data_IF_583391057552
#
_entry.id   IF_583391057552
#
_cell.length_a   1.000
_cell.length_b   1.000
_cell.length_c   1.000
_cell.angle_alpha   90.00
_cell.angle_beta   90.00
_cell.angle_gamma   90.00
#
_symmetry.space_group_name_H-M   'P 1'
#
loop_
_entity.id
_entity.type
_entity.pdbx_description
1 polymer ?
#
# COMPACT_ATOMS: atom_id res chain seq x y z
N UNK A 1 -15.98 -35.68 -4.81
CA UNK A 1 -14.88 -34.67 -5.13
C UNK A 1 -14.10 -34.73 -5.52
N UNK A 2 -13.93 -33.99 -6.41
CA UNK A 2 -12.68 -34.37 -8.02
C UNK A 2 -11.66 -33.09 -7.10
N UNK A 3 -10.42 -33.74 -6.79
CA UNK A 3 -9.33 -33.62 -6.02
C UNK A 3 -7.65 -33.23 -7.40
N UNK A 4 -8.30 -33.23 -8.61
CA UNK A 4 -7.49 -32.81 -9.65
C UNK A 4 -6.43 -31.71 -9.45
N UNK A 5 -7.03 -30.56 -8.87
CA UNK A 5 -7.07 -28.88 -8.40
C UNK A 5 -5.69 -29.30 -7.49
N UNK A 6 -5.46 -30.01 -6.55
CA UNK A 6 -4.23 -30.38 -5.86
C UNK A 6 -3.09 -31.00 -6.62
N UNK A 7 -2.84 -31.34 -7.62
CA UNK A 7 -2.42 -31.80 -8.30
C UNK A 7 -1.87 -30.82 -9.55
N UNK A 8 -2.80 -29.58 -9.55
CA UNK A 8 -2.37 -28.38 -10.69
C UNK A 8 -1.52 -27.68 -9.78
N UNK A 9 -0.18 -27.46 -10.05
CA UNK A 9 1.19 -26.92 -9.92
C UNK A 9 0.49 -25.59 -9.66
N UNK A 10 -0.08 -25.01 -10.99
CA UNK A 10 -0.68 -23.49 -11.43
C UNK A 10 -1.31 -22.63 -10.69
N UNK A 11 -2.51 -23.69 -10.48
CA UNK A 11 -4.00 -23.22 -9.73
C UNK A 11 -3.10 -23.41 -8.08
N UNK A 12 -2.22 -24.33 -7.65
CA UNK A 12 -1.72 -24.00 -6.03
C UNK A 12 -1.15 -22.69 -5.88
N UNK A 13 -0.05 -22.39 -7.21
CA UNK A 13 0.78 -20.85 -6.82
C UNK A 13 -0.18 -19.81 -7.14
N UNK A 14 -1.57 -20.04 -7.40
CA UNK A 14 -2.43 -19.12 -7.67
C UNK A 14 -3.31 -19.16 -6.30
N UNK A 15 -3.11 -19.70 -5.45
CA UNK A 15 -3.86 -19.94 -3.91
C UNK A 15 -2.86 -19.31 -3.37
N UNK A 16 -1.27 -19.96 -3.65
CA UNK A 16 -0.66 -19.43 -2.71
C UNK A 16 -0.40 -17.99 -2.42
N UNK A 17 -0.13 -17.25 -4.20
CA UNK A 17 -0.30 -16.53 -3.74
C UNK A 17 -1.44 -15.29 -3.64
N UNK A 18 -2.61 -15.42 -3.66
CA UNK A 18 -3.92 -15.29 -3.70
C UNK A 18 -3.98 -15.23 -1.83
N UNK A 19 -3.38 -16.11 -0.74
CA UNK A 19 -3.43 -16.35 0.29
C UNK A 19 -2.35 -15.29 1.14
N UNK A 20 -1.24 -14.84 0.74
CA UNK A 20 0.10 -13.88 0.26
C UNK A 20 -0.54 -12.37 0.27
N UNK A 21 -1.15 -12.00 -0.64
CA UNK A 21 -1.68 -11.00 -0.73
C UNK A 21 -3.09 -10.34 -0.21
N UNK A 22 -3.89 -11.38 0.59
CA UNK A 22 -5.00 -11.41 1.28
C UNK A 22 -4.58 -10.75 2.65
N UNK A 23 -3.13 -11.69 2.78
CA UNK A 23 -2.76 -11.14 4.07
C UNK A 23 -2.58 -9.45 4.16
N UNK A 24 -1.69 -9.14 3.22
CA UNK A 24 -1.07 -7.72 2.91
C UNK A 24 -2.78 -6.82 3.01
N UNK A 25 -3.68 -7.13 2.41
CA UNK A 25 -5.03 -6.54 2.32
C UNK A 25 -5.61 -6.65 3.29
N UNK A 26 -5.63 -8.00 4.13
CA UNK A 26 -6.51 -7.55 5.73
C UNK A 26 -5.56 -6.61 6.69
N UNK A 27 -4.09 -6.52 7.06
CA UNK A 27 -3.51 -6.04 7.55
C UNK A 27 -3.37 -4.12 7.53
N UNK A 28 -3.62 -4.04 5.98
CA UNK A 28 -3.90 -2.88 5.61
C UNK A 28 -5.13 -2.56 5.82
N UNK A 29 -6.50 -3.44 5.54
CA UNK A 29 -7.53 -2.60 6.02
C UNK A 29 -8.09 -2.55 7.61
N UNK A 30 -7.16 -3.74 8.80
CA UNK A 30 -7.46 -3.34 9.88
C UNK A 30 -6.63 -2.39 10.25
N UNK A 31 -5.41 -1.57 9.74
CA UNK A 31 -4.78 -0.49 9.72
C UNK A 31 -5.98 0.84 9.90
N UNK A 32 -6.37 0.15 8.71
CA UNK A 32 -7.53 1.38 8.37
C UNK A 32 -8.90 1.74 8.78
N UNK A 33 -8.99 0.48 9.63
CA UNK A 33 -10.53 0.40 10.65
C UNK A 33 -9.99 0.74 12.06
N UNK A 34 -8.65 1.49 12.52
CA UNK A 34 -8.60 1.90 13.62
C UNK A 34 -9.19 2.64 13.82
N UNK A 35 -9.12 3.46 15.71
CA UNK A 35 -10.02 4.30 15.93
C UNK A 35 -8.99 5.72 16.46
N UNK A 36 -9.55 6.76 15.96
CA UNK A 36 -8.57 7.78 16.78
C UNK A 36 -7.51 8.06 15.16
N UNK A 37 -8.09 7.81 14.03
CA UNK A 37 -6.44 8.71 13.23
C UNK A 37 -7.13 9.41 12.48
N UNK A 38 -6.53 10.34 12.31
CA UNK A 38 -6.13 11.37 11.83
C UNK A 38 -6.45 11.36 9.54
N UNK A 39 -7.44 12.05 9.41
CA UNK A 39 -7.38 11.52 7.68
C UNK A 39 -5.94 11.70 7.16
N UNK A 40 -4.79 12.81 7.47
CA UNK A 40 -3.53 12.06 6.94
C UNK A 40 -2.71 11.15 7.52
N UNK A 41 -3.07 10.52 8.89
CA UNK A 41 -2.69 8.96 9.34
C UNK A 41 -3.15 8.22 7.91
N UNK A 42 -4.44 7.90 7.86
CA UNK A 42 -5.02 7.04 6.84
C UNK A 42 -4.39 7.37 5.26
N UNK A 43 -4.21 8.34 4.73
CA UNK A 43 -3.20 8.93 3.89
C UNK A 43 -1.98 8.13 3.65
N UNK A 44 -1.31 8.21 4.75
CA UNK A 44 -0.08 7.51 5.22
C UNK A 44 0.29 6.07 5.06
N UNK A 45 -0.74 5.77 5.46
CA UNK A 45 -0.96 4.11 5.55
C UNK A 45 -1.57 3.57 4.30
N UNK A 46 -2.38 4.31 3.42
CA UNK A 46 -3.00 4.06 1.79
C UNK A 46 -1.45 3.98 1.04
N UNK A 47 -0.79 5.49 1.00
CA UNK A 47 0.70 5.69 0.33
C UNK A 47 1.44 4.80 0.71
N UNK A 48 1.82 4.08 2.09
CA UNK A 48 2.55 3.08 2.44
C UNK A 48 2.88 1.80 1.65
N UNK A 49 1.23 1.54 1.24
CA UNK A 49 0.53 -0.02 0.98
C UNK A 49 1.21 0.47 -0.75
N UNK A 50 0.56 1.46 -1.51
CA UNK A 50 1.01 1.46 -2.52
C UNK A 50 2.59 1.20 -2.97
N UNK A 51 3.29 1.61 -2.61
CA UNK A 51 4.66 1.66 -2.01
C UNK A 51 5.10 0.23 -2.02
N UNK A 52 4.72 -0.51 -1.21
CA UNK A 52 4.87 -1.88 -0.88
C UNK A 52 4.60 -2.82 -2.54
N UNK A 53 3.32 -2.14 -2.93
CA UNK A 53 2.74 -3.03 -3.77
C UNK A 53 3.67 -2.60 -4.89
N UNK A 54 4.28 -1.94 -5.15
CA UNK A 54 5.26 -1.42 -6.13
C UNK A 54 6.48 -1.96 -6.18
N UNK A 55 6.82 -1.90 -4.85
CA UNK A 55 8.24 -3.01 -4.31
C UNK A 55 7.78 -4.37 -5.22
N UNK A 56 7.07 -4.97 -5.04
CA UNK A 56 6.22 -6.39 -5.08
C UNK A 56 6.12 -6.57 -6.84
N UNK A 57 5.66 -5.84 -7.45
CA UNK A 57 5.85 -5.71 -8.43
C UNK A 57 7.02 -5.61 -9.39
N UNK A 58 7.95 -4.84 -8.89
CA UNK A 58 9.45 -4.80 -9.36
C UNK A 58 10.02 -6.48 -8.67
N UNK A 59 9.82 -6.79 -7.82
CA UNK A 59 10.25 -8.38 -7.39
C UNK A 59 9.75 -9.15 -8.16
N UNK A 60 8.51 -9.70 -8.93
CA UNK A 60 8.06 -9.88 -9.62
C UNK A 60 8.33 -10.23 -11.14
N UNK A 61 9.06 -8.86 -11.56
CA UNK A 61 9.65 -8.76 -12.49
C UNK A 61 10.73 -9.11 -12.82
N UNK A 62 12.15 -9.08 -11.62
CA UNK A 62 13.22 -9.64 -10.90
C UNK A 62 12.92 -10.84 -10.51
N UNK A 63 11.48 -11.94 -11.15
CA UNK A 63 11.44 -13.38 -10.04
C UNK A 63 12.01 -13.91 -8.88
N UNK A 64 11.76 -12.63 -8.52
CA UNK A 64 11.80 -13.13 -6.62
C UNK A 64 10.32 -12.62 -5.96
N UNK A 65 10.54 -13.66 -5.23
CA UNK A 65 8.72 -13.88 -4.25
C UNK A 65 8.90 -13.77 -3.18
N UNK A 66 9.79 -12.77 -2.90
CA UNK A 66 10.75 -13.12 -1.13
C UNK A 66 10.00 -12.81 -0.14
N UNK A 67 8.63 -11.82 -0.43
CA UNK A 67 7.89 -11.22 0.57
C UNK A 67 6.63 -11.90 0.45
N UNK A 68 6.32 -12.75 -0.53
CA UNK A 68 5.86 -13.71 -0.68
C UNK A 68 5.27 -15.61 -0.06
N UNK A 69 5.54 -15.62 1.11
CA UNK A 69 5.81 -16.41 1.97
C UNK A 69 5.11 -18.11 1.46
N UNK A 70 3.92 -17.81 1.64
CA UNK A 70 3.34 -18.77 0.95
C UNK A 70 3.40 -19.62 -0.12
N UNK A 71 3.90 -18.51 -1.19
CA UNK A 71 4.07 -18.51 -2.98
C UNK A 71 5.74 -19.08 -3.08
N UNK A 72 6.73 -18.37 -2.16
CA UNK A 72 8.00 -18.66 -1.75
C UNK A 72 8.17 -20.43 -1.47
N UNK A 73 7.27 -20.78 -0.26
CA UNK A 73 7.74 -22.12 0.19
C UNK A 73 7.35 -23.30 -0.57
N UNK A 74 6.66 -23.03 -1.48
CA UNK A 74 6.25 -23.74 -2.30
C UNK A 74 7.46 -24.26 -3.46
N UNK A 75 8.45 -23.84 -3.70
CA UNK A 75 9.74 -24.12 -4.50
C UNK A 75 9.36 -24.21 -5.88
N UNK A 76 8.42 -23.43 -6.46
CA UNK A 76 7.85 -23.98 -8.01
C UNK A 76 8.51 -23.85 -8.94
N UNK A 77 8.94 -24.01 -9.87
CA UNK A 77 9.71 -23.19 -10.88
C UNK A 77 8.44 -22.84 -12.22
N UNK A 78 6.97 -22.91 -11.91
CA UNK A 78 6.39 -22.72 -12.90
C UNK A 78 5.36 -21.24 -12.54
N UNK A 79 6.20 -20.93 -11.78
CA UNK A 79 5.05 -19.74 -11.00
C UNK A 79 5.27 -18.52 -12.08
N UNK A 80 3.93 -17.85 -12.37
CA UNK A 80 3.66 -17.03 -13.11
C UNK A 80 3.59 -15.78 -13.32
N UNK A 81 4.96 -14.95 -12.80
CA UNK A 81 5.53 -13.95 -12.63
C UNK A 81 4.61 -12.55 -13.22
N UNK A 82 4.39 -13.00 -14.40
CA UNK A 82 3.70 -11.85 -15.37
C UNK A 82 2.62 -11.92 -14.77
N UNK A 83 1.59 -12.68 -14.78
CA UNK A 83 0.48 -12.57 -14.22
C UNK A 83 0.47 -12.05 -13.26
N UNK A 84 1.18 -12.27 -11.95
CA UNK A 84 0.87 -11.66 -10.44
C UNK A 84 1.61 -10.23 -10.85
N UNK A 85 2.40 -9.39 -11.49
CA UNK A 85 3.09 -8.63 -11.95
C UNK A 85 1.81 -7.35 -12.52
N UNK A 86 1.11 -8.10 -13.14
CA UNK A 86 -0.16 -7.55 -13.75
C UNK A 86 -1.32 -7.29 -12.77
N UNK A 87 -1.62 -8.69 -12.57
CA UNK A 87 -3.00 -8.34 -10.66
C UNK A 87 -1.84 -7.21 -9.96
N UNK A 88 -0.81 -7.07 -9.25
CA UNK A 88 -0.17 -6.19 -8.72
C UNK A 88 -0.90 -4.89 -9.19
N UNK A 89 0.17 -4.86 -10.46
CA UNK A 89 -0.10 -2.92 -11.13
C UNK A 89 -1.94 -2.95 -10.83
N UNK A 90 -2.82 -3.55 -11.34
CA UNK A 90 -4.24 -3.35 -11.68
C UNK A 90 -4.40 -3.45 -10.12
N UNK A 91 -3.72 -3.57 -8.73
CA UNK A 91 -3.95 -3.60 -7.55
C UNK A 91 -4.06 -2.17 -7.27
N UNK A 92 -2.68 -1.49 -7.96
CA UNK A 92 -1.73 0.04 -7.98
C UNK A 92 -2.50 0.78 -8.36
N UNK A 93 -3.21 0.55 -9.42
CA UNK A 93 -4.23 1.65 -10.02
C UNK A 93 -5.62 1.47 -9.61
N UNK A 94 -5.96 0.70 -9.19
CA UNK A 94 -7.22 0.48 -8.19
C UNK A 94 -6.81 1.42 -6.68
N UNK A 95 -5.96 1.28 -5.99
CA UNK A 95 -5.44 2.17 -4.87
C UNK A 95 -5.21 3.31 -4.84
N UNK A 96 -4.95 3.96 -6.22
CA UNK A 96 -4.36 5.51 -6.82
C UNK A 96 -5.90 5.72 -6.99
N UNK A 97 -6.65 5.13 -8.13
CA UNK A 97 -8.15 5.69 -8.02
C UNK A 97 -8.82 6.03 -7.07
N UNK A 98 -9.07 4.66 -6.29
CA UNK A 98 -10.24 5.04 -4.81
C UNK A 98 -9.58 5.90 -3.75
N UNK A 99 -8.65 6.60 -3.86
CA UNK A 99 -7.96 7.50 -3.03
C UNK A 99 -7.55 8.69 -3.72
N UNK A 100 -7.29 8.92 -4.82
CA UNK A 100 -7.23 10.30 -5.52
C UNK A 100 -7.36 11.27 -4.65
N UNK A 101 -8.71 11.36 -3.79
CA UNK A 101 -9.34 13.05 -3.42
C UNK A 101 -8.89 12.98 -2.20
N UNK A 102 -7.58 11.77 -1.68
CA UNK A 102 -7.10 12.67 -0.36
C UNK A 102 -5.41 12.96 -1.34
N UNK A 103 -4.80 12.52 -2.59
CA UNK A 103 -4.03 13.41 -2.69
C UNK A 103 -4.18 14.93 -3.00
N UNK A 104 -5.58 15.10 -3.42
CA UNK A 104 -5.79 16.58 -3.60
C UNK A 104 -5.58 17.28 -2.41
N UNK A 105 -5.84 16.98 -1.59
CA UNK A 105 -5.62 17.68 -0.03
C UNK A 105 -4.83 17.63 0.96
N UNK A 106 -3.86 17.18 0.24
CA UNK A 106 -2.64 16.55 1.14
C UNK A 106 -1.81 17.47 1.76
N UNK A 107 -1.47 18.23 1.18
CA UNK A 107 -0.78 19.80 1.47
C UNK A 107 -1.46 20.00 2.28
N UNK A 108 -2.57 20.34 2.59
CA UNK A 108 -3.31 21.56 3.72
C UNK A 108 -3.18 20.45 4.87
N UNK A 109 -3.56 18.90 4.20
CA UNK A 109 -3.33 17.78 5.52
C UNK A 109 -2.03 17.93 6.70
N UNK A 110 -0.88 17.59 5.71
CA UNK A 110 0.80 17.74 6.24
C UNK A 110 0.34 19.09 7.13
N UNK A 111 0.08 20.25 7.04
CA UNK A 111 0.36 21.73 7.75
C UNK A 111 -0.47 20.83 9.70
N UNK A 112 -1.88 20.42 9.27
CA UNK A 112 -1.95 20.28 10.19
C UNK A 112 -1.48 19.25 11.50
N UNK A 113 -1.40 17.83 10.47
CA UNK A 113 -0.29 16.96 10.71
C UNK A 113 0.78 17.21 11.40
N UNK A 114 1.77 17.52 10.78
CA UNK A 114 2.51 18.01 11.36
C UNK A 114 2.93 19.60 11.43
N UNK A 115 2.29 20.78 12.15
CA UNK A 115 2.58 21.84 12.43
C UNK A 115 4.02 22.58 12.94
N UNK A 116 5.19 21.58 13.87
CA UNK A 116 5.89 21.90 13.96
C UNK A 116 7.53 21.44 12.94
N UNK A 117 6.88 20.54 11.97
CA UNK A 117 8.01 19.89 10.86
C UNK A 117 8.43 20.94 9.85
N UNK A 118 7.26 21.98 9.58
CA UNK A 118 6.94 22.83 8.38
C UNK A 118 7.79 24.21 8.31
N UNK A 119 8.14 24.55 7.44
CA UNK A 119 8.34 26.26 7.70
C UNK A 119 7.30 26.53 7.20
N UNK A 120 6.99 27.73 7.59
CA UNK A 120 5.96 28.63 8.10
C UNK A 120 6.14 29.58 6.74
N UNK A 121 7.32 29.63 6.05
CA UNK A 121 7.15 30.50 4.69
C UNK A 121 6.62 29.56 3.50
N UNK A 122 6.71 28.63 3.94
CA UNK A 122 6.14 27.42 2.79
C UNK A 122 4.84 26.91 2.72
N UNK A 123 4.26 27.39 3.67
CA UNK A 123 2.87 26.95 3.70
C UNK A 123 1.96 28.13 3.40
N UNK A 124 0.72 27.91 3.48
CA UNK A 124 -0.19 28.83 2.95
C UNK A 124 -0.45 30.26 2.93
N UNK A 125 -0.42 30.97 2.92
CA UNK A 125 -0.45 32.57 2.56
C UNK A 125 -1.20 32.90 4.37
N UNK A 126 -2.49 32.73 4.31
CA UNK A 126 -3.45 32.78 5.10
C UNK A 126 -3.04 32.32 6.72
N UNK A 127 -2.14 30.90 6.78
CA UNK A 127 -2.06 30.28 7.81
C UNK A 127 -0.27 30.66 8.66
N UNK A 128 0.52 31.66 7.67
CA UNK A 128 1.86 31.46 8.01
C UNK A 128 2.22 32.29 9.15
N UNK A 129 1.48 33.34 9.70
CA UNK A 129 1.40 33.86 11.02
C UNK A 129 0.72 33.13 12.07
N UNK A 130 0.36 32.47 12.08
CA UNK A 130 -0.63 31.47 13.18
C UNK A 130 0.45 30.15 13.24
N UNK A 131 0.96 29.75 12.53
CA UNK A 131 1.79 28.39 12.26
C UNK A 131 3.42 29.11 13.30
N UNK A 132 3.87 30.55 12.58
CA UNK A 132 4.95 31.04 13.47
C UNK A 132 4.98 31.10 15.15
N UNK A 133 3.24 31.88 15.75
CA UNK A 133 2.94 31.56 16.62
C UNK A 133 2.72 30.36 17.50
N UNK A 134 2.46 29.11 17.00
CA UNK A 134 1.77 27.98 17.55
C UNK A 134 3.51 27.61 17.47
N UNK A 135 4.60 27.59 16.57
CA UNK A 135 5.67 27.06 16.56
C UNK A 135 6.85 27.43 17.73
N UNK A 136 6.69 28.51 17.91
CA UNK A 136 7.40 29.29 18.88
C UNK A 136 6.61 29.92 20.34
N UNK A 137 5.66 28.87 21.08
CA UNK A 137 5.21 28.87 22.28
C UNK A 137 5.57 27.65 23.32
#
# INVERSE_FOLDING_TARGET
MDVSFLDDDQWLNDLAFLVDITKYLTDLNLTLQGRKQFVYNLHEHVKTFINKLQLFHQQFILKKVIHFSTLSSRKSEAVNHNKYCALINSLIDGFKLRFSDFSDKFDEMELFADPFGIDATNAPEMFQLELIEIQNN
#
